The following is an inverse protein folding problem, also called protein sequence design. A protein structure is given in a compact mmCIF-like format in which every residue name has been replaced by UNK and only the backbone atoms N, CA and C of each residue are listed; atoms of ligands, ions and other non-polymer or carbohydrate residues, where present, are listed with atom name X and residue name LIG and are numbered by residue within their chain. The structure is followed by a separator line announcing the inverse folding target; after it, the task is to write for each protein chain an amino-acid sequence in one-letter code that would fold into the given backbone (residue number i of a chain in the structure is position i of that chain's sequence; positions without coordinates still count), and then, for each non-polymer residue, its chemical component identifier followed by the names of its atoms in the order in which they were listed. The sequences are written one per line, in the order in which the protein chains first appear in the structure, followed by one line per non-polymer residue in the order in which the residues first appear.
data_IF_916039236528
#
_entry.id   IF_916039236528
#
_cell.length_a   1.000
_cell.length_b   1.000
_cell.length_c   1.000
_cell.angle_alpha   90.00
_cell.angle_beta   90.00
_cell.angle_gamma   90.00
#
_symmetry.space_group_name_H-M   'P 1'
#
loop_
_entity.id
_entity.type
_entity.pdbx_description
1 polymer ?
#
# COMPACT_ATOMS: atom_id res chain seq x y z
N UNK A 1 -4.38 13.71 -9.51
CA UNK A 1 -4.26 12.92 -7.72
C UNK A 1 -3.77 13.34 -6.74
N UNK A 2 -2.58 13.79 -6.53
CA UNK A 2 -2.07 13.92 -5.85
C UNK A 2 -1.36 15.60 -5.69
N UNK A 3 -1.83 15.86 -7.07
CA UNK A 3 -0.99 17.36 -7.30
C UNK A 3 0.53 17.70 -7.46
N UNK A 4 1.20 16.79 -7.71
CA UNK A 4 2.91 16.80 -7.00
C UNK A 4 3.64 16.40 -8.24
N UNK A 5 4.09 16.66 -9.14
CA UNK A 5 5.17 16.45 -10.32
C UNK A 5 5.96 15.95 -10.07
N UNK A 6 6.34 15.03 -9.34
CA UNK A 6 7.44 14.54 -8.93
C UNK A 6 7.07 12.75 -8.91
N UNK A 7 8.16 11.71 -8.83
CA UNK A 7 7.83 10.16 -8.68
C UNK A 7 7.71 10.10 -7.57
N UNK A 8 7.05 8.74 -7.64
CA UNK A 8 6.89 8.32 -6.11
C UNK A 8 6.96 6.75 -6.80
N UNK A 9 7.29 5.64 -5.42
CA UNK A 9 7.77 4.49 -5.74
C UNK A 9 6.54 3.45 -5.48
N UNK A 10 5.40 3.82 -4.82
CA UNK A 10 3.85 3.30 -4.66
C UNK A 10 3.34 4.60 -5.21
N UNK A 11 1.72 4.58 -5.55
CA UNK A 11 0.77 4.82 -5.23
C UNK A 11 -0.56 4.28 -5.30
N UNK A 12 -1.17 4.22 -4.16
CA UNK A 12 -2.65 3.60 -4.33
C UNK A 12 -3.78 4.78 -4.75
N UNK A 13 -5.00 3.71 -5.01
CA UNK A 13 -6.10 4.52 -5.41
C UNK A 13 -7.13 3.51 -5.13
N UNK A 14 -8.09 3.89 -4.04
CA UNK A 14 -8.83 3.46 -3.21
C UNK A 14 -10.15 4.06 -4.08
N UNK A 15 -11.30 2.94 -4.07
CA UNK A 15 -12.43 3.12 -4.48
C UNK A 15 -13.60 3.12 -3.70
N UNK A 16 -12.90 2.85 -2.52
CA UNK A 16 -14.30 2.72 -1.52
C UNK A 16 -13.50 4.20 -0.29
N UNK A 17 -12.67 5.14 -1.26
CA UNK A 17 -12.37 6.19 -0.21
C UNK A 17 -13.70 7.39 -0.19
N UNK A 18 -14.44 7.52 0.64
CA UNK A 18 -15.43 8.37 1.38
C UNK A 18 -15.19 10.23 0.32
N UNK A 19 -15.98 9.28 -1.02
CA UNK A 19 -16.43 10.59 -1.71
C UNK A 19 -17.81 11.49 -1.21
N UNK A 20 -17.97 12.29 -0.61
CA UNK A 20 -19.08 12.76 -0.23
C UNK A 20 -20.44 13.01 -1.30
N UNK A 21 -21.13 11.99 -0.75
CA UNK A 21 -22.40 11.59 -1.85
C UNK A 21 -22.25 10.76 -2.77
N UNK A 22 -21.20 9.66 -2.54
CA UNK A 22 -21.34 8.61 -3.43
C UNK A 22 -21.36 7.41 -2.34
N UNK A 23 -22.77 6.69 -2.70
CA UNK A 23 -23.29 5.52 -1.97
C UNK A 23 -22.10 4.55 -2.41
N UNK A 24 -21.70 3.56 -1.25
CA UNK A 24 -21.01 2.67 -1.17
C UNK A 24 -21.36 2.12 -2.15
N UNK A 25 -20.67 1.51 -3.88
CA UNK A 25 -21.31 1.16 -4.75
C UNK A 25 -20.82 -0.58 -4.42
N UNK A 26 -21.46 -1.18 -3.47
CA UNK A 26 -21.42 -2.74 -2.98
C UNK A 26 -22.52 -3.17 -3.42
N UNK A 27 -22.52 -3.56 -4.54
CA UNK A 27 -23.82 -4.34 -4.68
C UNK A 27 -23.37 -5.74 -4.44
N UNK A 28 -24.79 -6.00 -3.96
CA UNK A 28 -24.84 -7.53 -3.22
C UNK A 28 -24.81 -8.68 -4.25
N UNK A 29 -23.90 -9.44 -3.94
CA UNK A 29 -23.36 -10.34 -4.69
C UNK A 29 -22.21 -10.20 -5.88
N UNK A 30 -21.70 -9.61 -5.74
CA UNK A 30 -20.53 -8.73 -6.60
C UNK A 30 -19.41 -8.78 -5.35
N UNK A 31 -18.30 -9.00 -6.20
CA UNK A 31 -17.02 -8.89 -5.25
C UNK A 31 -16.66 -7.21 -4.83
N UNK A 32 -16.49 -6.98 -4.01
CA UNK A 32 -16.19 -5.91 -3.34
C UNK A 32 -14.30 -5.20 -4.13
N UNK A 33 -14.37 -4.80 -5.04
CA UNK A 33 -13.51 -3.83 -5.64
C UNK A 33 -12.57 -3.07 -4.54
N UNK A 34 -11.51 -3.12 -3.78
CA UNK A 34 -11.03 -2.02 -3.31
C UNK A 34 -9.72 -1.14 -4.50
N UNK A 35 -9.64 -1.62 -5.29
CA UNK A 35 -8.73 0.05 -5.67
C UNK A 35 -7.73 -0.52 -6.67
N UNK A 36 -7.03 0.43 -6.81
CA UNK A 36 -5.42 0.25 -7.68
C UNK A 36 -3.75 0.25 -6.94
N UNK A 37 -3.24 -0.56 -7.09
CA UNK A 37 -2.04 -0.16 -6.51
C UNK A 37 -0.89 -0.19 -8.10
N UNK A 38 -0.04 1.25 -8.13
CA UNK A 38 0.78 1.31 -9.06
C UNK A 38 1.93 1.61 -8.61
N UNK A 39 3.09 0.86 -8.66
CA UNK A 39 4.41 0.39 -8.43
C UNK A 39 5.33 1.16 -9.60
N UNK A 40 6.75 1.19 -9.21
CA UNK A 40 7.24 1.69 -10.20
C UNK A 40 8.77 0.65 -9.77
N UNK A 41 8.63 -0.36 -10.77
CA UNK A 41 9.87 -1.36 -10.45
C UNK A 41 10.90 -1.09 -10.49
N UNK A 42 11.44 -0.08 -11.39
CA UNK A 42 12.50 0.95 -11.58
C UNK A 42 13.29 1.58 -10.20
N UNK A 43 12.13 1.77 -9.87
CA UNK A 43 11.78 2.52 -8.09
C UNK A 43 12.42 1.44 -7.32
N UNK A 44 11.52 0.10 -7.63
CA UNK A 44 11.94 -0.98 -6.24
C UNK A 44 14.05 -1.74 -6.69
N UNK A 45 14.29 -1.84 -7.48
CA UNK A 45 15.01 -2.01 -8.18
C UNK A 45 16.10 -0.87 -7.54
N UNK A 46 16.34 0.35 -7.34
CA UNK A 46 17.12 1.40 -6.52
C UNK A 46 17.31 1.03 -5.09
N UNK A 47 15.84 0.86 -4.57
CA UNK A 47 15.65 0.69 -3.22
C UNK A 47 16.04 -0.44 -2.38
N UNK A 48 16.48 -1.66 -3.19
CA UNK A 48 16.69 -2.57 -2.79
C UNK A 48 18.22 -2.47 -2.72
N UNK A 49 18.89 -2.16 -4.12
CA UNK A 49 20.23 -1.96 -3.89
C UNK A 49 20.94 -0.64 -2.52
N UNK A 50 19.99 0.48 -2.51
CA UNK A 50 20.41 1.59 -1.58
C UNK A 50 20.40 0.79 0.01
N UNK A 51 19.29 0.35 0.01
CA UNK A 51 19.19 -0.17 1.46
C UNK A 51 19.46 -1.54 1.65
N UNK A 52 19.59 -2.50 0.79
CA UNK A 52 20.38 -4.15 0.40
C UNK A 52 19.49 -4.51 1.38
N UNK A 53 18.05 -4.12 0.85
CA UNK A 53 17.17 -5.10 1.01
C UNK A 53 17.13 -6.36 -0.43
N UNK A 54 16.65 -7.25 -0.52
CA UNK A 54 16.18 -8.18 -1.62
C UNK A 54 14.98 -7.40 -2.95
N UNK A 55 15.29 -7.18 -4.18
CA UNK A 55 13.97 -7.04 -4.42
C UNK A 55 12.55 -7.29 -4.56
N UNK A 56 12.35 -8.56 -3.91
CA UNK A 56 10.91 -9.62 -3.24
C UNK A 56 10.73 -8.56 -2.27
N UNK A 57 11.67 -8.24 -1.46
CA UNK A 57 11.40 -7.61 -0.12
C UNK A 57 10.83 -6.71 -0.52
N UNK A 58 11.36 -5.51 -1.12
CA UNK A 58 11.00 -3.98 -1.21
C UNK A 58 9.79 -4.09 -2.36
N UNK A 59 9.43 -4.89 -3.25
CA UNK A 59 8.52 -4.91 -3.78
C UNK A 59 7.23 -5.31 -2.97
N UNK A 60 7.73 -6.35 -1.81
CA UNK A 60 6.60 -7.57 -0.97
C UNK A 60 5.76 -5.76 -0.34
N UNK A 61 7.08 -5.38 0.44
CA UNK A 61 6.87 -3.69 0.96
C UNK A 61 5.83 -3.15 0.31
N UNK A 62 6.21 -2.56 -0.62
CA UNK A 62 5.42 -1.71 -1.30
C UNK A 62 3.72 -2.07 -1.32
N UNK A 63 4.02 -3.73 -1.76
CA UNK A 63 2.25 -4.11 -2.15
C UNK A 63 1.59 -4.24 -0.81
N UNK A 64 2.23 -4.69 -0.03
CA UNK A 64 1.57 -4.87 1.73
C UNK A 64 1.30 -3.56 1.98
N UNK A 65 1.80 -2.18 2.06
CA UNK A 65 1.90 -0.82 2.22
C UNK A 65 0.82 -0.11 1.52
N UNK A 66 1.12 -0.44 0.41
CA UNK A 66 -0.35 0.14 -0.81
C UNK A 66 -1.89 -0.79 -0.30
N UNK A 67 -1.56 -1.87 0.01
CA UNK A 67 -2.65 -2.98 0.32
C UNK A 67 -3.54 -2.64 1.36
N UNK A 68 -2.96 -2.00 2.87
CA UNK A 68 -3.47 -1.78 3.88
C UNK A 68 -3.81 -0.40 3.76
N UNK A 69 -3.64 0.57 3.15
CA UNK A 69 -4.00 1.47 2.11
C UNK A 69 -5.45 1.17 2.26
N UNK A 70 -5.53 0.67 1.14
CA UNK A 70 -6.90 0.19 0.56
C UNK A 70 -7.73 -0.38 1.43
N UNK A 71 -7.66 -0.83 2.81
CA UNK A 71 -8.30 -1.27 3.72
C UNK A 71 -8.38 -0.62 4.58
N UNK A 72 -7.89 1.12 4.18
CA UNK A 72 -8.34 2.01 5.25
C UNK A 72 -7.52 2.14 6.96
N UNK A 73 -6.39 1.76 6.46
CA UNK A 73 -4.97 1.86 7.68
C UNK A 73 -4.22 2.83 7.11
N UNK A 74 -4.26 4.02 8.11
CA UNK A 74 -2.80 4.95 7.31
C UNK A 74 -2.15 4.82 8.74
N UNK A 75 -0.94 5.92 8.10
CA UNK A 75 -0.34 6.33 9.18
C UNK A 75 0.17 7.75 9.01
N UNK A 76 -0.80 8.41 9.59
CA UNK A 76 -0.24 10.22 9.49
C UNK A 76 -0.30 10.45 10.99
N UNK A 77 -0.88 9.15 11.79
CA UNK A 77 -0.13 9.54 13.68
C UNK A 77 0.60 8.52 14.31
N UNK A 78 1.45 8.79 15.16
CA UNK A 78 1.75 7.16 15.36
C UNK A 78 1.08 6.66 16.59
N UNK A 79 -0.37 6.34 16.30
CA UNK A 79 -0.85 5.29 16.95
C UNK A 79 -1.27 5.02 15.71
N UNK A 80 -1.77 5.29 14.42
CA UNK A 80 -1.91 4.85 13.36
C UNK A 80 -0.45 3.99 12.48
N UNK A 81 0.13 5.06 12.24
CA UNK A 81 1.57 4.20 12.25
C UNK A 81 1.89 3.09 12.79
N UNK A 82 1.90 3.00 14.32
CA UNK A 82 2.19 1.87 15.00
C UNK A 82 1.51 0.84 14.61
N UNK A 83 0.14 0.89 14.31
CA UNK A 83 -0.96 -0.04 13.93
C UNK A 83 -0.41 -0.50 12.56
N UNK A 84 -0.83 0.16 11.51
CA UNK A 84 -0.35 -0.61 10.29
C UNK A 84 1.29 -0.85 9.89
N UNK A 85 2.32 -0.57 10.51
CA UNK A 85 3.74 -0.78 10.78
C UNK A 85 4.12 -2.09 10.87
N UNK A 86 2.70 -2.34 12.22
CA UNK A 86 3.35 -4.18 13.26
C UNK A 86 2.21 -4.83 12.10
N UNK A 87 1.04 -4.38 11.65
CA UNK A 87 0.41 -5.37 10.63
C UNK A 87 1.09 -5.57 9.67
N UNK A 88 1.75 -4.27 8.66
CA UNK A 88 2.92 -4.58 7.36
C UNK A 88 3.98 -6.10 7.85
N UNK A 89 4.57 -5.97 9.05
CA UNK A 89 5.33 -6.68 9.43
C UNK A 89 5.59 -8.17 9.44
N UNK A 90 4.33 -8.16 10.14
CA UNK A 90 3.33 -9.61 10.30
C UNK A 90 3.44 -10.33 9.36
N UNK A 91 2.26 -9.41 8.03
CA UNK A 91 2.29 -10.19 6.74
C UNK A 91 3.37 -10.58 6.26
N UNK A 92 4.65 -9.34 6.13
CA UNK A 92 5.86 -9.76 5.42
C UNK A 92 6.35 -10.78 6.19
N UNK A 93 6.29 -10.71 7.18
CA UNK A 93 7.37 -12.00 8.17
C UNK A 93 6.67 -13.30 7.69
N UNK A 94 5.60 -13.54 7.34
CA UNK A 94 4.77 -14.79 7.23
C UNK A 94 5.03 -15.03 5.73
N UNK A 95 5.56 -14.35 5.07
CA UNK A 95 5.77 -14.54 3.10
C UNK A 95 7.08 -14.95 3.37
N UNK A 96 8.51 -14.78 4.72
CA UNK A 96 9.72 -14.89 4.62
C UNK A 96 10.10 -13.59 3.83
N UNK A 97 9.46 -12.40 4.34
CA UNK A 97 10.14 -11.71 3.03
C UNK A 97 10.64 -10.35 4.87
N UNK A 98 11.73 -10.90 5.09
CA UNK A 98 12.35 -10.03 6.34
C UNK A 98 13.40 -9.48 5.86
N UNK A 99 13.79 -8.11 6.45
CA UNK A 99 14.67 -7.32 6.54
C UNK A 99 15.96 -7.93 6.77
#
# INVERSE_FOLDING_TARGET
YRGKDMPTDVISFALNDEVEDEADMIMEGMPNALGDIIISVAHISRQAEEYGHSFERELGFLVVHGFLHLLGYDHMTEQDEKAMFSRQEEILSAYGLTR
#
